data_IF_665069262788
#
_entry.id   IF_665069262788
#
_cell.length_a   1.000
_cell.length_b   1.000
_cell.length_c   1.000
_cell.angle_alpha   90.00
_cell.angle_beta   90.00
_cell.angle_gamma   90.00
#
_symmetry.space_group_name_H-M   'P 1'
#
loop_
_entity.id
_entity.type
_entity.pdbx_description
1 polymer ?
#
# COMPACT_ATOMS: atom_id res chain seq x y z
N UNK A 1 8.43 66.56 40.12
CA UNK A 1 9.84 65.98 40.05
C UNK A 1 9.20 64.14 40.28
N UNK A 2 8.66 63.25 39.48
CA UNK A 2 8.34 61.87 39.86
C UNK A 2 9.13 61.07 38.39
N UNK A 3 9.87 60.37 39.20
CA UNK A 3 10.68 58.94 38.12
C UNK A 3 9.40 58.26 37.82
N UNK A 4 10.42 57.60 36.56
CA UNK A 4 10.26 56.34 36.13
C UNK A 4 9.69 55.08 36.31
N UNK A 5 9.08 54.10 36.20
CA UNK A 5 8.87 52.92 35.68
C UNK A 5 8.49 52.49 34.45
N UNK A 6 9.32 51.95 33.74
CA UNK A 6 8.69 51.23 32.34
C UNK A 6 9.18 49.78 32.33
N UNK A 7 8.11 48.74 32.86
CA UNK A 7 8.75 47.59 32.99
C UNK A 7 9.10 46.99 31.48
N UNK A 8 10.07 46.76 31.28
CA UNK A 8 10.72 45.85 30.46
C UNK A 8 10.08 44.11 30.47
N UNK A 9 9.08 44.14 29.33
CA UNK A 9 8.68 42.47 29.35
C UNK A 9 9.46 41.61 28.30
N UNK A 10 10.24 40.83 29.36
CA UNK A 10 11.01 39.30 28.87
C UNK A 10 10.04 38.79 28.07
N UNK A 11 10.63 38.80 26.76
CA UNK A 11 10.08 38.27 25.98
C UNK A 11 10.93 36.73 25.89
N UNK A 12 9.86 35.06 26.71
CA UNK A 12 10.71 34.00 26.65
C UNK A 12 10.77 33.88 25.26
N UNK A 13 11.94 33.37 24.55
CA UNK A 13 12.17 33.29 23.45
C UNK A 13 11.99 31.72 23.93
N UNK A 14 10.62 31.26 23.39
CA UNK A 14 10.78 29.26 23.31
C UNK A 14 11.70 29.45 22.41
N UNK A 15 12.51 28.38 22.46
CA UNK A 15 13.69 27.86 21.84
C UNK A 15 12.74 26.18 21.30
N UNK A 16 12.39 26.30 20.36
CA UNK A 16 11.46 24.97 19.39
C UNK A 16 12.78 24.12 19.21
N UNK A 17 12.88 23.40 19.89
CA UNK A 17 13.92 22.20 19.53
C UNK A 17 13.62 21.35 18.57
N UNK A 18 13.67 21.63 17.39
CA UNK A 18 13.18 20.11 16.36
C UNK A 18 13.65 19.17 17.04
N UNK A 19 12.36 18.19 17.40
CA UNK A 19 12.23 17.01 17.66
C UNK A 19 13.33 16.23 17.20
N UNK A 20 14.40 15.69 17.92
CA UNK A 20 15.05 14.93 16.84
C UNK A 20 14.71 13.63 16.64
N UNK A 21 14.67 13.26 15.12
CA UNK A 21 13.99 12.29 14.33
C UNK A 21 14.41 11.15 14.67
N UNK A 22 13.29 10.68 15.49
CA UNK A 22 13.80 9.08 15.90
C UNK A 22 13.59 8.19 15.47
N UNK A 23 14.63 7.10 14.65
CA UNK A 23 14.61 5.98 13.98
C UNK A 23 14.73 5.04 14.64
N UNK A 24 14.23 4.81 15.90
CA UNK A 24 15.00 3.28 16.48
C UNK A 24 13.14 2.62 16.47
N UNK A 25 13.41 1.67 16.68
CA UNK A 25 12.22 0.78 17.22
C UNK A 25 12.28 0.17 18.18
N UNK A 26 13.79 -0.44 18.53
CA UNK A 26 14.33 -0.97 19.65
C UNK A 26 15.99 -1.44 19.65
N UNK A 27 16.01 -2.53 20.22
CA UNK A 27 17.93 -2.85 20.14
C UNK A 27 18.06 -3.36 19.29
N UNK A 28 16.76 -4.08 18.26
CA UNK A 28 17.09 -5.13 16.97
C UNK A 28 17.51 -4.26 15.50
N UNK A 29 16.70 -2.90 15.85
CA UNK A 29 15.98 -2.40 14.82
C UNK A 29 16.23 -0.56 14.81
N UNK A 30 17.46 -0.06 14.35
CA UNK A 30 17.52 1.35 13.97
C UNK A 30 17.30 1.77 12.23
N UNK A 31 15.91 2.33 12.05
CA UNK A 31 15.49 2.44 10.60
C UNK A 31 16.06 3.25 10.01
N UNK A 32 17.25 4.09 10.24
CA UNK A 32 17.71 4.92 9.59
C UNK A 32 18.50 4.20 8.56
N UNK A 33 19.47 2.72 9.26
CA UNK A 33 20.30 1.51 8.31
C UNK A 33 19.29 1.41 6.94
N UNK A 34 18.11 1.81 6.75
CA UNK A 34 17.19 1.96 5.70
C UNK A 34 16.51 3.18 5.07
N UNK A 35 17.43 4.21 5.48
CA UNK A 35 17.58 5.92 5.06
C UNK A 35 16.21 6.31 5.58
N UNK A 36 15.64 5.80 6.35
CA UNK A 36 14.23 6.53 7.22
C UNK A 36 14.69 7.60 7.87
N UNK A 37 14.41 8.88 8.02
CA UNK A 37 14.37 9.98 8.98
C UNK A 37 13.74 10.11 10.31
N UNK A 38 12.58 9.36 10.23
CA UNK A 38 11.11 9.35 10.96
C UNK A 38 10.34 7.63 11.21
N UNK A 39 10.75 6.99 12.19
CA UNK A 39 10.13 6.38 12.49
C UNK A 39 8.33 5.88 12.51
N UNK A 40 7.88 7.08 12.64
CA UNK A 40 6.25 7.42 12.15
C UNK A 40 6.51 6.81 11.05
N UNK A 41 7.42 6.94 10.06
CA UNK A 41 6.66 6.69 8.38
C UNK A 41 6.62 5.15 8.52
N UNK A 42 7.04 4.58 9.03
CA UNK A 42 7.40 3.08 9.59
C UNK A 42 6.33 2.72 10.38
N UNK A 43 5.74 3.15 11.76
CA UNK A 43 4.87 2.60 12.60
C UNK A 43 3.22 2.92 11.25
N UNK A 44 3.44 4.05 10.49
CA UNK A 44 2.21 4.50 9.64
C UNK A 44 1.76 2.90 8.60
N UNK A 45 2.90 2.46 8.17
CA UNK A 45 3.19 0.94 7.37
C UNK A 45 2.95 -0.15 8.29
N UNK A 46 3.53 -0.44 9.39
CA UNK A 46 3.16 -1.65 10.16
C UNK A 46 1.85 -1.63 10.43
N UNK A 47 1.15 -0.84 11.26
CA UNK A 47 -0.29 -0.65 11.40
C UNK A 47 -1.29 -0.67 10.37
N UNK A 48 -1.17 -0.18 8.90
CA UNK A 48 -1.71 -0.52 8.30
C UNK A 48 -1.57 -2.17 7.72
N UNK A 49 -0.39 -2.81 7.74
CA UNK A 49 -0.08 -4.19 6.99
C UNK A 49 -0.66 -5.02 7.90
N UNK A 50 -0.68 -4.48 9.55
CA UNK A 50 -1.51 -5.32 10.20
C UNK A 50 -2.92 -5.75 10.16
N UNK A 51 -3.26 -4.57 9.78
CA UNK A 51 -4.55 -4.30 9.48
C UNK A 51 -5.39 -4.68 8.09
N UNK A 52 -4.53 -4.82 7.71
CA UNK A 52 -4.92 -5.67 5.86
C UNK A 52 -4.42 -6.77 6.19
N UNK A 53 -3.90 -7.34 7.50
CA UNK A 53 -3.45 -8.83 7.27
C UNK A 53 -4.91 -9.42 8.23
N UNK A 54 -5.05 -8.58 9.06
CA UNK A 54 -6.54 -9.04 10.32
C UNK A 54 -7.44 -9.23 9.39
N UNK A 55 -7.91 -8.09 8.57
CA UNK A 55 -8.82 -7.95 7.88
C UNK A 55 -9.18 -9.31 6.30
N UNK A 56 -7.79 -9.92 6.37
CA UNK A 56 -7.65 -10.45 5.28
C UNK A 56 -7.72 -9.86 3.68
N UNK A 57 -8.05 -8.01 3.52
CA UNK A 57 -8.15 -7.54 2.87
C UNK A 57 -7.09 -7.76 1.67
N UNK A 58 -7.27 -8.33 0.46
CA UNK A 58 -5.86 -8.36 -0.64
C UNK A 58 -5.85 -7.12 -1.56
N UNK A 59 -6.67 -6.41 -1.63
CA UNK A 59 -6.74 -5.00 -2.00
C UNK A 59 -6.14 -3.96 -1.41
N UNK A 60 -6.28 -3.94 0.28
CA UNK A 60 -5.61 -2.93 0.89
C UNK A 60 -4.24 -3.57 1.15
N UNK A 61 -3.40 -4.84 1.13
CA UNK A 61 -2.36 -5.20 1.24
C UNK A 61 -1.86 -5.06 -0.41
N UNK A 62 -2.26 -5.00 -1.00
CA UNK A 62 -1.85 -4.85 -2.38
C UNK A 62 -1.27 -2.87 -3.26
N UNK A 63 -1.75 -2.13 -1.66
CA UNK A 63 -1.33 -0.99 -1.52
C UNK A 63 0.29 -1.09 -0.62
N UNK A 64 0.57 -2.23 0.14
CA UNK A 64 1.67 -2.48 1.12
C UNK A 64 2.53 -3.15 0.52
N UNK A 65 2.37 -3.86 -1.04
CA UNK A 65 3.25 -4.96 -1.49
C UNK A 65 3.99 -4.09 -2.76
N UNK A 66 5.35 -4.67 -3.00
CA UNK A 66 6.01 -4.30 -3.77
C UNK A 66 5.82 -5.32 -4.83
N UNK A 67 5.09 -4.86 -6.28
CA UNK A 67 5.01 -6.31 -6.97
C UNK A 67 6.45 -6.58 -7.74
N UNK A 68 7.03 -6.87 -8.54
CA UNK A 68 6.61 -8.42 -8.37
C UNK A 68 6.78 -8.93 -6.78
N UNK A 69 5.99 -9.48 -6.32
CA UNK A 69 5.91 -10.29 -5.03
C UNK A 69 7.24 -11.47 -5.10
N UNK A 70 8.18 -11.37 -3.73
CA UNK A 70 8.59 -12.98 -4.05
C UNK A 70 8.06 -13.47 -2.87
N UNK A 71 7.69 -14.57 -3.27
CA UNK A 71 7.22 -16.15 -2.70
C UNK A 71 7.90 -17.02 -2.26
N UNK A 72 8.63 -17.43 -1.53
CA UNK A 72 9.30 -18.68 -1.25
C UNK A 72 8.61 -19.64 -0.07
N UNK A 73 8.43 -20.80 -0.58
CA UNK A 73 7.86 -22.15 -0.68
C UNK A 73 8.81 -22.89 0.75
N UNK A 74 8.15 -23.99 1.35
CA UNK A 74 8.76 -24.29 2.58
C UNK A 74 9.23 -25.74 1.03
N UNK A 75 9.26 -26.12 0.08
CA UNK A 75 9.64 -26.95 -0.68
C UNK A 75 10.77 -26.69 -1.47
N UNK A 76 11.01 -25.14 -0.92
CA UNK A 76 12.48 -24.65 -2.10
C UNK A 76 11.72 -23.98 -3.46
N UNK A 77 10.88 -24.06 -3.77
CA UNK A 77 9.76 -23.67 -5.20
C UNK A 77 9.74 -22.28 -4.59
N UNK A 78 9.92 -21.15 -5.69
CA UNK A 78 9.46 -19.58 -5.90
C UNK A 78 8.54 -19.26 -6.84
N UNK A 79 7.67 -18.56 -6.07
CA UNK A 79 6.74 -17.76 -7.14
C UNK A 79 6.69 -16.20 -7.21
N UNK A 80 6.67 -15.82 -8.25
CA UNK A 80 6.18 -14.30 -7.98
C UNK A 80 4.76 -13.81 -8.18
N UNK A 81 4.13 -12.94 -7.46
CA UNK A 81 3.01 -12.75 -7.36
C UNK A 81 2.65 -10.91 -8.67
N UNK A 82 2.15 -10.68 -9.55
CA UNK A 82 2.60 -9.73 -10.50
C UNK A 82 1.94 -8.69 -9.80
N UNK A 83 1.06 -8.60 -9.32
CA UNK A 83 -0.51 -7.81 -9.60
C UNK A 83 -1.33 -8.58 -8.55
N UNK A 84 -2.15 -7.16 -8.01
CA UNK A 84 -3.11 -7.55 -7.35
C UNK A 84 -4.28 -8.74 -7.09
N UNK A 85 -4.40 -9.13 -8.56
CA UNK A 85 -5.34 -10.04 -8.55
C UNK A 85 -4.44 -11.11 -8.18
N UNK A 86 -3.39 -11.48 -9.00
CA UNK A 86 -2.58 -12.79 -8.37
C UNK A 86 -2.18 -12.89 -6.76
N UNK A 87 -2.50 -11.73 -6.22
CA UNK A 87 -2.04 -11.85 -4.37
C UNK A 87 -3.26 -12.10 -3.97
N UNK A 88 -4.27 -11.69 -4.53
CA UNK A 88 -5.89 -12.33 -3.78
C UNK A 88 -5.86 -13.65 -4.00
N UNK A 89 -5.74 -14.24 -5.20
CA UNK A 89 -6.22 -15.32 -5.83
C UNK A 89 -4.80 -16.61 -5.07
N UNK A 90 -3.80 -16.00 -4.78
CA UNK A 90 -2.94 -17.26 -3.36
C UNK A 90 -2.96 -15.99 -2.37
N UNK A 91 -4.05 -15.00 -1.54
CA UNK A 91 -3.67 -14.96 -0.57
C UNK A 91 -3.49 -15.78 0.66
N UNK A 92 -4.93 -16.71 0.71
CA UNK A 92 -5.00 -17.86 2.11
C UNK A 92 -3.54 -18.74 1.83
N UNK A 93 -3.27 -18.62 0.52
CA UNK A 93 -1.74 -19.50 0.67
C UNK A 93 -0.81 -19.32 1.04
N UNK A 94 -0.40 -17.54 0.63
CA UNK A 94 0.78 -16.68 0.95
C UNK A 94 0.91 -16.20 2.48
N UNK A 95 -0.43 -15.68 3.01
CA UNK A 95 -0.77 -15.07 4.04
C UNK A 95 -1.55 -16.14 4.47
N UNK A 96 -1.35 -17.46 5.08
CA UNK A 96 -1.64 -17.84 5.69
C UNK A 96 -1.76 -18.01 7.38
N UNK A 97 -2.48 -18.05 7.93
CA UNK A 97 -2.38 -18.20 9.63
C UNK A 97 -1.32 -18.01 10.26
N UNK A 98 -0.31 -18.77 9.54
CA UNK A 98 1.01 -18.69 10.37
C UNK A 98 1.69 -17.71 9.93
N UNK A 99 1.79 -16.91 8.98
CA UNK A 99 2.40 -15.64 7.91
C UNK A 99 1.63 -14.19 8.55
N UNK A 100 0.26 -14.56 8.76
CA UNK A 100 -0.48 -13.27 9.52
C UNK A 100 -0.04 -12.64 11.19
N UNK A 101 0.13 -14.46 11.88
CA UNK A 101 0.60 -14.42 13.02
C UNK A 101 2.10 -14.09 13.17
N UNK A 102 2.50 -14.05 12.65
CA UNK A 102 4.43 -14.08 12.72
C UNK A 102 4.18 -12.30 12.61
N UNK A 103 3.39 -10.97 11.30
CA UNK A 103 3.12 -9.95 11.30
C UNK A 103 2.26 -9.19 12.71
N UNK A 104 1.40 -9.85 13.01
CA UNK A 104 0.28 -8.96 13.63
C UNK A 104 0.43 -9.26 15.07
N UNK A 105 1.44 -10.45 15.86
CA UNK A 105 2.19 -10.63 17.00
C UNK A 105 3.22 -9.74 17.29
N UNK A 106 3.97 -9.15 16.07
CA UNK A 106 5.52 -9.11 16.98
C UNK A 106 4.89 -7.37 17.03
N UNK A 107 5.53 -6.82 18.14
CA UNK A 107 5.58 -5.22 18.46
C UNK A 107 6.66 -4.55 17.75
N UNK A 108 6.58 -3.32 17.37
CA UNK A 108 7.84 -2.76 16.72
C UNK A 108 9.10 -2.56 17.51
N UNK A 109 9.16 -2.72 18.46
CA UNK A 109 10.42 -2.57 20.16
C UNK A 109 10.85 -4.07 19.69
N UNK A 110 10.29 -4.69 19.22
CA UNK A 110 11.07 -6.34 19.24
C UNK A 110 11.55 -6.64 17.48
N UNK A 111 11.12 -6.17 16.78
CA UNK A 111 11.94 -6.01 15.25
C UNK A 111 13.48 -5.87 15.29
N UNK A 112 13.58 -6.81 14.29
CA UNK A 112 14.63 -6.75 13.71
C UNK A 112 15.27 -6.00 12.37
N UNK A 113 16.05 -5.29 12.09
CA UNK A 113 16.75 -4.88 10.65
C UNK A 113 17.71 -5.25 10.50
N UNK A 114 18.25 -5.10 8.75
CA UNK A 114 19.35 -4.76 8.04
C UNK A 114 19.17 -4.39 7.01
N UNK A 115 20.76 -4.10 6.64
CA UNK A 115 20.51 -2.93 5.59
C UNK A 115 20.04 -4.02 3.99
N UNK A 116 20.55 -5.49 3.97
CA UNK A 116 20.38 -5.54 2.47
C UNK A 116 18.64 -6.72 2.70
N UNK A 117 18.24 -6.15 3.24
CA UNK A 117 16.94 -6.78 3.50
C UNK A 117 15.18 -6.30 3.98
N UNK A 118 16.18 -4.93 4.79
CA UNK A 118 14.98 -4.05 5.66
C UNK A 118 14.36 -4.95 6.70
N UNK A 119 13.14 -4.57 7.22
CA UNK A 119 12.58 -5.01 8.48
C UNK A 119 12.04 -6.81 7.96
N UNK A 120 12.13 -7.33 9.42
CA UNK A 120 11.98 -8.71 9.40
C UNK A 120 10.71 -8.71 10.41
N UNK A 121 9.89 -9.23 10.10
CA UNK A 121 8.54 -10.37 11.09
C UNK A 121 8.76 -11.42 11.29
N UNK A 122 8.44 -11.97 12.45
CA UNK A 122 8.47 -13.26 12.86
C UNK A 122 10.29 -13.56 12.88
N UNK A 123 10.52 -15.01 12.66
CA UNK A 123 11.84 -15.78 12.17
C UNK A 123 12.18 -15.04 10.86
N UNK A 124 11.46 -14.78 10.11
CA UNK A 124 11.57 -14.31 8.39
C UNK A 124 10.67 -14.33 7.56
N UNK A 125 9.49 -15.01 8.50
CA UNK A 125 8.20 -15.16 7.33
C UNK A 125 7.63 -13.96 6.54
N UNK A 126 8.23 -12.87 6.99
CA UNK A 126 7.59 -11.46 6.01
C UNK A 126 8.84 -10.42 6.16
N UNK A 127 9.47 -9.94 5.02
CA UNK A 127 10.17 -8.85 4.96
C UNK A 127 10.01 -8.01 4.31
N UNK A 128 9.41 -6.94 5.15
CA UNK A 128 9.22 -5.32 4.22
C UNK A 128 10.89 -4.28 3.97
N UNK A 129 10.63 -3.53 3.34
CA UNK A 129 11.99 -2.70 2.84
C UNK A 129 11.40 -1.59 2.30
N UNK A 130 11.90 -0.38 2.66
CA UNK A 130 12.26 0.64 1.82
C UNK A 130 12.50 1.19 1.05
N UNK A 131 11.93 0.68 -0.54
CA UNK A 131 12.05 0.53 -2.02
C UNK A 131 11.30 1.57 -2.56
N UNK A 132 11.96 2.33 -3.87
CA UNK A 132 11.27 2.73 -4.87
C UNK A 132 9.62 1.82 -5.07
N UNK A 133 8.75 3.28 -5.07
CA UNK A 133 7.77 3.30 -5.11
C UNK A 133 6.79 4.09 -5.54
N UNK A 134 6.86 4.49 -6.87
CA UNK A 134 6.81 5.74 -7.58
C UNK A 134 6.87 7.28 -7.76
N UNK A 135 6.67 7.65 -6.62
CA UNK A 135 7.76 8.95 -6.79
C UNK A 135 8.59 9.24 -5.69
N UNK A 136 9.01 7.99 -4.87
CA UNK A 136 9.78 7.86 -3.34
C UNK A 136 9.86 6.84 -3.11
N UNK A 137 10.78 6.46 -2.00
CA UNK A 137 11.00 5.65 -1.48
C UNK A 137 9.75 5.39 -0.34
N UNK A 138 9.29 4.13 0.01
CA UNK A 138 8.40 4.11 0.72
C UNK A 138 8.31 2.40 1.65
N UNK A 139 7.95 1.97 2.70
CA UNK A 139 8.32 0.95 2.91
C UNK A 139 6.91 -0.15 2.23
N UNK A 140 7.49 -1.30 2.14
CA UNK A 140 6.75 -2.24 1.19
C UNK A 140 7.13 -3.69 1.77
N UNK A 141 6.67 -4.48 1.82
CA UNK A 141 6.11 -5.67 1.80
C UNK A 141 7.29 -6.46 0.56
N UNK A 142 8.13 -7.18 0.20
CA UNK A 142 9.27 -7.57 -0.86
C UNK A 142 8.90 -8.86 -0.59
N UNK A 143 9.26 -9.03 0.22
CA UNK A 143 9.21 -11.21 0.52
C UNK A 143 8.16 -11.74 1.42
N UNK A 144 7.52 -12.96 1.39
CA UNK A 144 6.93 -14.12 2.02
C UNK A 144 7.89 -15.43 1.98
N UNK A 145 8.05 -15.60 3.34
CA UNK A 145 8.77 -16.97 3.17
C UNK A 145 7.40 -18.08 3.98
N UNK A 146 6.70 -18.71 3.01
CA UNK A 146 5.53 -20.12 3.75
C UNK A 146 6.16 -21.02 4.32
N UNK A 147 5.92 -20.83 5.90
CA UNK A 147 6.80 -22.21 6.36
C UNK A 147 6.11 -23.69 5.83
N UNK A 148 6.80 -24.55 6.15
CA UNK A 148 6.00 -25.89 5.82
C UNK A 148 4.92 -26.36 6.75
N UNK A 149 3.97 -27.20 6.12
CA UNK A 149 2.90 -27.53 7.00
C UNK A 149 1.64 -26.29 6.76
N UNK A 150 1.80 -25.32 6.44
CA UNK A 150 1.03 -24.13 6.01
C UNK A 150 0.43 -24.44 4.69
N UNK A 151 0.85 -24.79 3.90
CA UNK A 151 0.55 -25.21 2.66
C UNK A 151 -0.68 -26.04 2.81
N UNK A 152 -0.95 -27.09 3.71
CA UNK A 152 -1.65 -27.99 3.48
C UNK A 152 -3.16 -27.96 4.20
N UNK A 153 -3.85 -26.30 4.83
CA UNK A 153 -5.10 -25.90 5.05
C UNK A 153 -5.13 -25.51 3.59
N UNK A 154 -5.96 -26.30 2.84
CA UNK A 154 -6.97 -26.17 1.73
C UNK A 154 -7.75 -25.31 2.94
N UNK A 155 -7.72 -23.58 3.12
CA UNK A 155 -9.14 -23.28 3.08
C UNK A 155 -10.27 -23.37 2.57
N UNK A 156 -11.10 -24.05 2.79
CA UNK A 156 -12.46 -24.30 2.42
C UNK A 156 -12.40 -23.75 1.21
N UNK A 157 -12.94 -23.50 -0.03
CA UNK A 157 -12.98 -22.29 -0.79
C UNK A 157 -13.95 -21.37 -0.34
N UNK A 158 -14.89 -21.84 0.53
CA UNK A 158 -16.37 -21.40 1.19
C UNK A 158 -16.02 -20.33 2.16
N UNK A 159 -14.51 -20.62 2.82
CA UNK A 159 -14.16 -19.63 4.12
C UNK A 159 -13.50 -18.06 3.29
N UNK A 160 -12.42 -18.57 2.31
CA UNK A 160 -11.81 -17.38 1.84
C UNK A 160 -12.61 -17.01 0.77
N UNK A 161 -13.84 -17.29 0.09
CA UNK A 161 -15.26 -16.99 -0.62
C UNK A 161 -16.42 -16.33 0.08
N UNK A 162 -16.50 -15.79 1.38
CA UNK A 162 -16.99 -14.73 2.05
C UNK A 162 -16.97 -13.53 1.16
N UNK A 163 -17.19 -13.40 0.00
CA UNK A 163 -17.61 -11.98 -0.80
C UNK A 163 -16.64 -10.80 -0.66
N UNK A 164 -14.76 -11.03 -0.36
CA UNK A 164 -14.50 -9.86 -0.84
C UNK A 164 -14.46 -9.67 -2.28
N UNK A 165 -14.86 -8.60 -2.70
CA UNK A 165 -14.65 -8.11 -4.23
C UNK A 165 -13.18 -8.33 -4.81
N UNK A 166 -12.97 -9.15 -5.94
CA UNK A 166 -11.57 -9.23 -6.78
C UNK A 166 -10.78 -7.88 -6.87
N UNK A 167 -9.81 -7.46 -6.03
CA UNK A 167 -8.91 -6.19 -6.24
C UNK A 167 -8.28 -6.26 -8.04
N UNK A 168 -9.24 -5.36 -8.50
CA UNK A 168 -9.08 -5.37 -10.62
C UNK A 168 -7.64 -4.41 -10.35
N UNK A 169 -7.57 -3.60 -9.28
CA UNK A 169 -6.46 -2.43 -9.56
C UNK A 169 -6.16 -1.92 -7.80
N UNK A 170 -4.69 -1.86 -7.32
CA UNK A 170 -4.28 -1.20 -6.45
C UNK A 170 -3.16 -0.24 -6.89
N UNK A 171 -3.12 0.77 -6.64
CA UNK A 171 -2.43 1.80 -7.13
C UNK A 171 -2.34 2.94 -6.15
N UNK A 172 -1.40 4.17 -5.81
CA UNK A 172 -1.50 5.39 -4.94
C UNK A 172 -0.79 6.15 -6.08
N UNK A 173 -1.02 7.55 -6.49
CA UNK A 173 -0.38 8.38 -6.97
C UNK A 173 -0.11 9.81 -5.57
N UNK A 174 0.37 11.08 -5.86
CA UNK A 174 0.90 12.08 -4.53
C UNK A 174 -0.19 11.94 -3.29
N UNK A 175 -1.50 12.06 -4.28
CA UNK A 175 -3.06 12.60 -3.38
C UNK A 175 -3.56 11.35 -2.86
N UNK A 176 -3.67 10.60 -3.82
CA UNK A 176 -4.79 9.32 -2.81
C UNK A 176 -4.27 8.31 -3.33
N UNK A 177 -4.97 7.38 -2.48
CA UNK A 177 -5.09 5.79 -2.79
C UNK A 177 -5.79 5.33 -3.44
N UNK A 178 -5.78 4.35 -4.55
CA UNK A 178 -7.01 3.74 -5.25
C UNK A 178 -7.18 2.52 -5.36
N UNK A 179 -8.42 1.57 -5.19
CA UNK A 179 -8.83 0.07 -5.12
C UNK A 179 -9.72 0.36 -6.43
N UNK A 180 -9.19 -0.58 -7.07
CA UNK A 180 -10.54 -1.06 -8.09
C UNK A 180 -10.86 -2.20 -7.52
N UNK A 181 -12.16 -2.60 -7.41
CA UNK A 181 -12.46 -4.44 -6.64
C UNK A 181 -13.81 -4.51 -7.70
N UNK A 182 -14.46 -5.72 -7.88
CA UNK A 182 -15.31 -6.46 -7.57
C UNK A 182 -15.68 -7.72 -7.70
N UNK A 183 -17.00 -8.26 -8.37
CA UNK A 183 -17.25 -9.47 -8.64
C UNK A 183 -16.77 -9.98 -10.23
N UNK A 184 -16.64 -8.86 -10.71
CA UNK A 184 -16.10 -8.97 -12.66
C UNK A 184 -15.80 -7.10 -13.10
N UNK A 185 -15.64 -7.72 -14.03
CA UNK A 185 -15.87 -6.62 -15.11
C UNK A 185 -17.12 -5.51 -15.56
N UNK A 186 -17.88 -6.44 -14.91
CA UNK A 186 -19.40 -5.65 -14.96
C UNK A 186 -19.70 -4.59 -14.16
N UNK A 187 -18.96 -4.63 -12.78
CA UNK A 187 -19.89 -3.69 -12.28
C UNK A 187 -18.64 -3.76 -11.08
N UNK A 188 -17.43 -2.57 -11.73
CA UNK A 188 -16.25 -2.42 -10.94
C UNK A 188 -16.51 -1.33 -10.24
N UNK A 189 -15.69 -1.25 -8.75
CA UNK A 189 -16.40 -0.22 -7.75
C UNK A 189 -14.88 0.21 -7.42
N UNK A 190 -14.77 1.40 -7.85
CA UNK A 190 -13.95 2.41 -7.49
C UNK A 190 -14.07 2.73 -5.81
N UNK A 191 -12.88 2.65 -5.18
CA UNK A 191 -12.66 2.98 -3.51
C UNK A 191 -11.15 4.07 -3.67
N UNK A 192 -11.33 5.56 -2.82
CA UNK A 192 -10.18 6.08 -3.03
C UNK A 192 -10.23 7.26 -1.21
N UNK A 193 -8.50 7.04 -1.07
CA UNK A 193 -8.73 7.35 0.19
C UNK A 193 -7.57 8.60 0.18
N UNK A 194 -7.82 9.92 0.51
CA UNK A 194 -6.92 10.97 0.52
C UNK A 194 -6.04 10.93 1.40
N UNK A 195 -4.45 11.06 1.26
CA UNK A 195 -3.20 10.90 1.71
C UNK A 195 -3.44 11.68 3.16
N UNK A 196 -3.16 11.45 4.02
CA UNK A 196 -2.13 10.11 4.31
C UNK A 196 -3.66 8.90 4.58
N UNK A 197 -4.39 9.13 4.44
CA UNK A 197 -5.35 8.10 5.20
C UNK A 197 -5.38 7.39 3.92
N UNK A 198 -5.91 5.64 4.54
CA UNK A 198 -5.77 4.74 3.18
C UNK A 198 -6.78 3.23 4.41
N UNK A 199 -7.23 2.28 3.37
CA UNK A 199 -7.30 0.95 4.26
C UNK A 199 -6.49 0.89 5.16
N UNK A 200 -7.43 0.63 6.41
CA UNK A 200 -8.39 0.36 6.61
C UNK A 200 -9.49 1.10 7.02
N UNK A 201 -8.95 2.83 6.50
CA UNK A 201 -10.13 3.51 6.62
C UNK A 201 -11.61 3.65 5.98
N UNK A 202 -12.19 4.29 6.50
CA UNK A 202 -13.64 4.28 5.07
C UNK A 202 -12.93 5.22 4.40
N UNK A 203 -13.26 5.22 2.30
CA UNK A 203 -12.90 5.11 1.74
C UNK A 203 -13.73 7.09 1.51
N UNK A 204 -12.79 7.87 1.35
CA UNK A 204 -13.37 9.10 0.76
C UNK A 204 -14.14 9.48 -0.19
N UNK A 205 -13.74 8.01 -1.49
CA UNK A 205 -14.98 8.46 -2.52
C UNK A 205 -15.47 6.86 -3.25
N UNK A 206 -16.55 6.06 -3.09
CA UNK A 206 -16.82 5.50 -3.17
C UNK A 206 -17.83 5.19 -4.66
N UNK A 207 -17.80 4.41 -5.85
CA UNK A 207 -18.15 4.63 -6.93
C UNK A 207 -18.25 2.98 -7.44
N UNK A 208 -19.92 3.11 -8.17
CA UNK A 208 -19.68 1.91 -8.83
C UNK A 208 -19.56 2.26 -10.51
N UNK A 209 -19.27 1.65 -11.35
CA UNK A 209 -18.50 2.04 -12.33
C UNK A 209 -18.69 0.70 -13.51
N UNK A 210 -18.06 1.08 -15.24
CA UNK A 210 -17.92 -0.15 -15.92
C UNK A 210 -16.23 -0.14 -16.55
N UNK A 211 -15.84 -1.52 -16.31
CA UNK A 211 -14.76 -2.06 -17.22
C UNK A 211 -15.40 -1.87 -18.92
N UNK A 212 -14.14 -1.20 -19.62
CA UNK A 212 -13.81 -1.77 -21.27
C UNK A 212 -12.36 -2.15 -21.31
N UNK A 213 -11.54 -1.82 -22.28
CA UNK A 213 -10.82 -2.07 -22.84
C UNK A 213 -10.02 -1.91 -24.40
N UNK A 214 -9.15 -1.57 -24.34
CA UNK A 214 -8.57 -0.68 -25.71
C UNK A 214 -7.45 -1.64 -26.52
N UNK A 215 -6.96 -1.57 -27.77
CA UNK A 215 -5.98 -1.87 -27.87
C UNK A 215 -6.00 -3.73 -28.37
N UNK A 216 -5.32 -4.27 -29.34
CA UNK A 216 -5.22 -5.79 -29.48
C UNK A 216 -4.10 -6.54 -28.91
N UNK A 217 -4.00 -7.97 -28.74
CA UNK A 217 -2.83 -8.77 -28.21
C UNK A 217 -2.55 -8.52 -27.04
N UNK A 218 -1.11 -8.67 -27.31
CA UNK A 218 -0.11 -7.93 -25.84
C UNK A 218 -0.44 -6.75 -25.96
N UNK A 219 -0.43 -5.74 -26.73
CA UNK A 219 -0.86 -3.98 -26.36
C UNK A 219 -2.54 -4.06 -25.83
N UNK A 220 -3.70 -4.87 -25.77
CA UNK A 220 -4.77 -4.71 -24.78
C UNK A 220 -4.33 -4.13 -23.23
N UNK A 221 -5.11 -2.80 -23.17
CA UNK A 221 -5.27 -2.17 -21.93
C UNK A 221 -6.56 -2.28 -21.49
N UNK A 222 -7.02 -2.05 -19.89
CA UNK A 222 -7.98 -1.94 -19.14
C UNK A 222 -8.43 -0.77 -18.96
N UNK A 223 -9.50 0.07 -19.33
CA UNK A 223 -10.18 1.45 -18.86
C UNK A 223 -11.44 0.89 -17.88
N UNK A 224 -11.14 1.66 -17.00
CA UNK A 224 -12.28 1.84 -15.96
C UNK A 224 -12.69 3.52 -15.60
N UNK A 225 -14.30 3.03 -15.75
CA UNK A 225 -14.85 4.50 -15.82
C UNK A 225 -15.99 4.50 -14.45
N UNK A 226 -15.78 5.73 -13.51
CA UNK A 226 -16.92 5.94 -12.50
C UNK A 226 -17.20 7.56 -12.85
N UNK A 227 -18.67 7.58 -12.22
CA UNK A 227 -19.16 8.69 -12.37
C UNK A 227 -19.39 9.47 -11.31
N UNK A 228 -19.42 10.24 -10.66
CA UNK A 228 -20.12 11.41 -10.02
C UNK A 228 -20.79 12.51 -9.74
N UNK A 229 -21.94 12.56 -10.43
CA UNK A 229 -22.17 13.90 -11.12
C UNK A 229 -22.04 14.37 -12.68
N UNK A 230 -21.43 14.73 -12.39
CA UNK A 230 -20.59 16.43 -13.65
C UNK A 230 -19.00 15.41 -14.20
N UNK A 231 -18.44 14.70 -12.70
CA UNK A 231 -17.17 14.31 -12.39
C UNK A 231 -17.12 12.98 -13.28
N UNK A 232 -16.40 12.67 -14.32
CA UNK A 232 -15.63 11.35 -14.27
C UNK A 232 -14.41 10.90 -14.36
N UNK A 233 -13.96 9.85 -13.15
CA UNK A 233 -12.95 9.43 -12.79
C UNK A 233 -12.79 8.38 -13.78
N UNK A 234 -11.10 8.10 -14.72
CA UNK A 234 -11.11 7.11 -16.10
C UNK A 234 -9.94 6.83 -15.49
N UNK A 235 -9.72 5.53 -15.60
CA UNK A 235 -8.18 4.79 -14.98
C UNK A 235 -8.37 4.12 -15.79
N UNK A 236 -6.72 4.35 -16.74
CA UNK A 236 -6.34 3.43 -17.75
C UNK A 236 -4.54 2.27 -17.21
N UNK A 237 -5.11 0.87 -17.51
CA UNK A 237 -3.63 0.58 -17.45
C UNK A 237 -2.74 0.45 -18.45
N UNK A 238 -1.85 0.95 -18.14
CA UNK A 238 -0.69 1.41 -19.19
C UNK A 238 -0.94 0.14 -20.59
N UNK A 239 -0.83 0.59 -21.54
CA UNK A 239 -0.58 -0.27 -23.39
C UNK A 239 0.28 -0.12 -23.54
N UNK A 240 1.25 -0.61 -24.64
CA UNK A 240 1.88 -0.21 -25.50
C UNK A 240 2.74 0.79 -25.96
N UNK A 241 1.57 2.12 -25.24
CA UNK A 241 2.16 3.81 -25.67
C UNK A 241 3.48 4.09 -25.31
N UNK A 242 3.81 5.16 -25.80
CA UNK A 242 5.20 5.67 -25.31
C UNK A 242 4.95 6.43 -23.90
N UNK A 243 5.66 7.11 -22.80
CA UNK A 243 5.25 7.64 -21.90
C UNK A 243 4.96 7.49 -20.51
N UNK A 244 4.85 5.86 -20.38
CA UNK A 244 4.28 5.10 -18.96
C UNK A 244 6.30 5.01 -18.21
N UNK A 245 5.56 5.69 -16.94
CA UNK A 245 6.78 5.61 -15.94
C UNK A 245 7.46 4.76 -15.49
N UNK A 246 8.32 4.34 -14.96
CA UNK A 246 8.97 3.00 -14.32
C UNK A 246 7.99 2.85 -13.51
N UNK A 247 7.21 2.08 -13.63
CA UNK A 247 6.65 0.83 -12.82
C UNK A 247 5.19 1.82 -12.18
N UNK A 248 5.00 2.47 -13.35
CA UNK A 248 3.71 3.00 -13.34
C UNK A 248 1.90 2.06 -13.47
N UNK A 249 1.37 1.40 -13.07
CA UNK A 249 0.11 0.86 -12.70
C UNK A 249 -1.06 1.04 -13.82
N UNK A 250 -1.03 2.14 -13.11
CA UNK A 250 -2.37 3.15 -14.47
C UNK A 250 -2.36 4.59 -14.49
N UNK A 251 -3.19 5.11 -15.10
CA UNK A 251 -3.03 6.09 -15.04
C UNK A 251 -4.41 7.32 -15.00
N UNK A 252 -4.31 7.84 -13.71
CA UNK A 252 -6.04 8.30 -13.08
C UNK A 252 -5.99 9.92 -14.09
N UNK A 253 -6.98 9.75 -14.84
CA UNK A 253 -8.06 10.93 -15.27
C UNK A 253 -9.22 11.38 -14.21
N UNK A 254 -9.15 12.78 -14.47
CA UNK A 254 -10.49 12.96 -13.76
C UNK A 254 -11.23 14.24 -14.71
N UNK A 255 -12.29 13.97 -15.29
CA UNK A 255 -12.66 15.16 -16.16
C UNK A 255 -14.12 15.49 -15.91
N UNK A 256 -14.19 16.80 -15.61
CA UNK A 256 -15.07 17.83 -15.27
C UNK A 256 -16.08 18.28 -16.16
N UNK A 257 -17.21 18.10 -16.49
CA UNK A 257 -18.04 18.42 -17.87
C UNK A 257 -17.37 17.85 -19.05
N UNK A 258 -16.40 16.94 -19.34
CA UNK A 258 -16.15 16.30 -19.96
C UNK A 258 -14.60 16.58 -20.70
N UNK A 259 -14.20 17.80 -19.87
CA UNK A 259 -13.06 18.80 -19.42
C UNK A 259 -11.73 18.07 -18.36
N UNK A 260 -10.53 17.55 -19.48
CA UNK A 260 -9.72 16.91 -17.99
C UNK A 260 -8.93 17.98 -17.43
N UNK A 261 -8.90 17.59 -16.39
CA UNK A 261 -8.80 18.59 -15.38
C UNK A 261 -7.50 17.72 -14.51
N UNK A 262 -7.23 16.78 -14.23
CA UNK A 262 -6.38 16.29 -13.55
C UNK A 262 -6.10 14.97 -14.22
N UNK A 263 -4.50 14.69 -14.78
CA UNK A 263 -3.88 13.53 -15.34
C UNK A 263 -2.64 13.06 -14.92
N UNK A 264 -2.68 11.85 -14.48
CA UNK A 264 -1.50 11.63 -13.26
C UNK A 264 -1.21 9.86 -13.21
N UNK A 265 -0.34 9.74 -13.15
CA UNK A 265 0.35 8.16 -12.89
C UNK A 265 -0.22 8.09 -11.85
N UNK A 266 -0.37 6.48 -11.38
CA UNK A 266 -0.04 5.75 -9.92
C UNK A 266 0.05 4.72 -10.42
N UNK A 267 1.18 4.45 -8.95
CA UNK A 267 2.09 3.37 -8.91
C UNK A 267 1.86 2.49 -7.68
#
# INVERSE_FOLDING_TARGET
>A
MHSKFIPILLLAAAAWSPACADTRLGDGCDLAILGVKDKAEFLRFDSALKAALDAQDAAALALLVRFALRVNQADGSRVLLDNAAALQSQFAQVFGPAVRAAVTRQKPDTLFCKPDGGVMYGDGEVWADRVEAGRGRQFRVTTVNVPAGAAAAKAPAAAAAAAEPKPLLACSTDKVHVVIDGKDDKAPRYRSWNKPHAPPDAPALELTGKAGGEGTGSCFYRIWRFRSGKVEYVLSEPGCGEGVPKGGRAELEVLIGGQSRLRTWCF
#
